data_IF_326387297396
#
_entry.id   IF_326387297396
#
_cell.length_a   1.000
_cell.length_b   1.000
_cell.length_c   1.000
_cell.angle_alpha   90.00
_cell.angle_beta   90.00
_cell.angle_gamma   90.00
#
_symmetry.space_group_name_H-M   'P 1'
#
loop_
_entity.id
_entity.type
_entity.pdbx_description
1 polymer ?
#
# COMPACT_ATOMS: atom_id res chain seq x y z
N UNK A 1 11.90 13.91 -14.53
CA UNK A 1 11.44 13.08 -14.83
C UNK A 1 10.45 13.49 -16.08
N UNK A 2 10.10 12.76 -16.93
CA UNK A 2 9.26 13.13 -17.77
C UNK A 2 7.76 12.23 -18.11
N UNK A 3 6.76 12.67 -17.92
CA UNK A 3 5.25 12.01 -17.87
C UNK A 3 5.04 11.92 -19.64
N UNK A 4 5.02 10.87 -20.10
CA UNK A 4 5.21 10.24 -21.18
C UNK A 4 3.59 11.10 -21.64
N UNK A 5 3.60 11.97 -22.96
CA UNK A 5 2.66 12.55 -24.00
C UNK A 5 1.01 11.40 -23.78
N UNK A 6 1.44 10.41 -24.03
CA UNK A 6 -0.04 9.32 -23.73
C UNK A 6 0.29 8.00 -22.91
N UNK A 7 -0.15 7.56 -22.13
CA UNK A 7 0.09 6.14 -21.48
C UNK A 7 -0.01 5.25 -22.79
N UNK A 8 1.08 4.39 -22.85
CA UNK A 8 1.19 3.59 -23.86
C UNK A 8 1.07 2.16 -22.77
N UNK A 9 0.33 1.46 -23.61
CA UNK A 9 0.21 -0.34 -23.29
C UNK A 9 0.50 -0.99 -23.75
N UNK A 10 1.62 -1.73 -23.56
CA UNK A 10 1.92 -3.22 -24.08
C UNK A 10 1.45 -4.26 -23.78
N UNK A 11 0.71 -5.29 -24.16
CA UNK A 11 -0.08 -6.71 -23.87
C UNK A 11 0.89 -7.60 -24.67
N UNK A 12 0.92 -9.05 -23.47
CA UNK A 12 1.37 -9.87 -24.18
C UNK A 12 1.28 -11.44 -23.55
N UNK A 13 1.67 -12.42 -24.17
CA UNK A 13 1.93 -13.76 -23.01
C UNK A 13 3.30 -13.84 -22.25
N UNK A 14 3.41 -13.85 -20.77
CA UNK A 14 4.47 -13.87 -20.18
C UNK A 14 4.62 -15.44 -21.01
N UNK A 15 6.04 -15.30 -21.02
CA UNK A 15 7.03 -16.10 -21.84
C UNK A 15 8.41 -16.49 -20.96
N UNK A 16 9.02 -18.02 -21.20
CA UNK A 16 10.40 -18.11 -20.05
C UNK A 16 11.45 -17.31 -20.68
N UNK A 17 12.24 -15.85 -19.92
CA UNK A 17 13.33 -16.03 -20.27
C UNK A 17 14.41 -16.76 -19.76
N UNK A 18 15.62 -16.11 -19.42
CA UNK A 18 16.47 -16.33 -18.97
C UNK A 18 16.97 -16.36 -17.52
N UNK A 19 15.83 -16.21 -16.93
CA UNK A 19 15.97 -15.71 -15.44
C UNK A 19 16.63 -15.67 -14.99
N UNK A 20 17.81 -14.24 -15.01
CA UNK A 20 18.79 -13.71 -14.38
C UNK A 20 17.96 -12.78 -13.24
N UNK A 21 16.74 -12.07 -13.51
CA UNK A 21 16.31 -11.60 -12.62
C UNK A 21 16.06 -12.17 -11.41
N UNK A 22 15.56 -13.36 -11.26
CA UNK A 22 15.67 -14.43 -10.27
C UNK A 22 17.11 -14.24 -8.96
N UNK A 23 18.36 -14.62 -9.86
CA UNK A 23 19.29 -14.68 -9.19
C UNK A 23 19.72 -13.57 -8.27
N UNK A 24 19.13 -12.42 -8.74
CA UNK A 24 19.53 -10.95 -7.94
C UNK A 24 18.16 -10.39 -7.08
N UNK A 25 17.30 -10.94 -6.79
CA UNK A 25 15.67 -10.69 -6.59
C UNK A 25 14.88 -10.18 -7.13
N UNK A 26 14.79 -9.87 -8.47
CA UNK A 26 14.23 -9.34 -9.34
C UNK A 26 13.36 -9.89 -10.31
N UNK A 27 12.70 -11.07 -9.96
CA UNK A 27 12.34 -11.79 -11.32
C UNK A 27 11.57 -11.25 -11.85
N UNK A 28 12.23 -11.20 -13.51
CA UNK A 28 11.02 -10.44 -14.86
C UNK A 28 9.92 -10.69 -15.83
N UNK A 29 9.35 -11.04 -15.90
CA UNK A 29 8.10 -11.38 -17.02
C UNK A 29 8.68 -10.90 -18.30
N UNK A 30 8.86 -11.69 -19.22
CA UNK A 30 9.21 -11.65 -20.65
C UNK A 30 7.89 -11.66 -21.39
N UNK A 31 7.55 -10.68 -21.87
CA UNK A 31 6.44 -10.55 -22.62
C UNK A 31 6.78 -10.67 -24.48
N UNK A 32 6.05 -11.81 -24.80
CA UNK A 32 6.18 -12.10 -26.31
C UNK A 32 5.28 -10.66 -27.13
N UNK A 33 6.25 -10.16 -27.86
CA UNK A 33 6.33 -8.96 -28.62
C UNK A 33 5.61 -9.53 -29.86
N UNK A 34 5.78 -10.94 -30.36
CA UNK A 34 5.72 -11.55 -31.37
C UNK A 34 6.14 -10.75 -32.80
N UNK A 35 7.19 -10.41 -32.79
CA UNK A 35 8.35 -9.25 -33.39
C UNK A 35 7.75 -8.31 -33.95
N UNK A 36 7.29 -7.54 -32.87
CA UNK A 36 6.48 -6.12 -33.74
C UNK A 36 7.38 -5.23 -32.65
N UNK A 37 7.87 -4.46 -33.25
CA UNK A 37 9.08 -3.50 -32.94
C UNK A 37 7.91 -2.44 -32.20
N UNK A 38 8.32 -1.80 -30.64
CA UNK A 38 7.47 -1.04 -30.40
C UNK A 38 8.30 0.71 -30.94
N UNK A 39 7.46 1.37 -31.37
CA UNK A 39 7.13 2.58 -31.13
C UNK A 39 7.98 3.35 -30.17
N UNK A 40 8.74 3.11 -29.00
CA UNK A 40 8.99 3.27 -27.86
C UNK A 40 10.31 3.29 -27.58
N UNK A 41 11.08 4.92 -26.75
CA UNK A 41 11.96 4.52 -26.30
C UNK A 41 12.86 4.15 -25.60
N UNK A 42 13.88 3.28 -25.61
CA UNK A 42 14.70 1.93 -25.27
C UNK A 42 14.76 2.67 -23.76
N UNK A 43 14.64 1.82 -22.54
CA UNK A 43 14.69 2.50 -21.06
C UNK A 43 14.09 1.62 -20.19
N UNK A 44 13.97 2.22 -19.06
CA UNK A 44 13.22 1.86 -17.76
C UNK A 44 11.90 2.86 -17.76
N UNK A 45 10.83 1.66 -17.43
CA UNK A 45 9.93 2.77 -17.26
C UNK A 45 9.62 2.64 -15.79
N UNK A 46 8.33 3.13 -15.07
CA UNK A 46 7.00 2.66 -14.04
C UNK A 46 5.96 2.57 -14.86
N UNK A 47 5.25 1.03 -14.48
CA UNK A 47 4.50 0.38 -14.79
C UNK A 47 3.25 -0.05 -13.85
N UNK A 48 1.86 0.39 -14.32
CA UNK A 48 0.39 -0.24 -13.76
C UNK A 48 0.45 -1.61 -14.70
N UNK A 49 0.21 -2.80 -13.78
CA UNK A 49 0.26 -4.30 -14.58
C UNK A 49 -1.27 -4.63 -14.10
N UNK A 50 -1.75 -5.41 -15.34
CA UNK A 50 -3.42 -5.86 -15.00
C UNK A 50 -3.11 -7.29 -15.19
N UNK A 51 -2.80 -8.58 -14.29
CA UNK A 51 -2.81 -9.63 -13.91
C UNK A 51 -3.60 -10.69 -13.84
N UNK A 52 -4.52 -11.34 -14.75
CA UNK A 52 -5.66 -12.27 -13.96
C UNK A 52 -6.64 -11.11 -13.63
N UNK A 53 -7.12 -10.15 -13.92
CA UNK A 53 -8.36 -9.69 -13.22
C UNK A 53 -7.26 -8.52 -12.41
N UNK A 54 -6.30 -8.25 -11.49
CA UNK A 54 -5.31 -7.83 -10.39
C UNK A 54 -4.44 -6.93 -10.90
N UNK A 55 -4.79 -5.70 -10.01
CA UNK A 55 -3.50 -4.97 -10.47
C UNK A 55 -2.16 -5.11 -9.72
N UNK A 56 -0.87 -4.25 -10.25
CA UNK A 56 0.49 -4.61 -9.83
C UNK A 56 0.76 -3.55 -10.44
N UNK A 57 1.78 -3.37 -9.14
CA UNK A 57 3.15 -2.12 -10.17
C UNK A 57 3.97 -2.55 -10.66
N UNK A 58 4.89 -1.77 -10.82
CA UNK A 58 6.21 -2.57 -11.58
C UNK A 58 7.25 -1.65 -12.19
N UNK A 59 7.89 -2.20 -12.49
CA UNK A 59 9.51 -1.66 -13.40
C UNK A 59 9.32 -2.60 -15.57
N UNK A 60 8.83 -1.75 -15.98
CA UNK A 60 9.55 -2.25 -17.16
C UNK A 60 10.80 -1.78 -17.77
N UNK A 61 11.18 -2.34 -18.19
CA UNK A 61 12.69 -2.70 -19.32
C UNK A 61 12.12 -2.53 -20.63
N UNK A 62 12.01 -1.90 -21.89
CA UNK A 62 12.82 -2.22 -22.92
C UNK A 62 13.90 -2.04 -23.93
N UNK A 63 14.19 -2.34 -24.23
CA UNK A 63 15.94 -2.34 -25.03
C UNK A 63 16.48 -3.64 -25.52
N UNK A 64 17.26 -3.62 -26.13
CA UNK A 64 18.18 -4.63 -26.55
C UNK A 64 18.67 -5.64 -25.35
N UNK A 65 19.18 -6.87 -24.90
CA UNK A 65 20.20 -7.71 -24.14
C UNK A 65 21.62 -6.83 -24.19
N UNK A 66 21.93 -5.98 -24.10
CA UNK A 66 23.19 -5.80 -24.22
C UNK A 66 24.22 -6.73 -23.91
N UNK A 67 24.03 -7.37 -22.47
CA UNK A 67 24.88 -7.95 -21.96
C UNK A 67 25.43 -9.58 -22.82
N UNK A 68 24.45 -9.91 -23.64
CA UNK A 68 24.40 -11.15 -24.51
C UNK A 68 24.37 -11.35 -26.11
N UNK A 69 24.75 -10.43 -26.42
CA UNK A 69 25.14 -9.70 -28.06
C UNK A 69 23.80 -10.02 -28.80
N UNK A 70 22.39 -10.06 -28.31
CA UNK A 70 21.11 -9.84 -29.00
C UNK A 70 20.92 -8.61 -29.42
N UNK A 71 20.77 -8.39 -30.49
CA UNK A 71 20.65 -6.78 -31.28
C UNK A 71 18.49 -6.65 -31.46
N UNK A 72 18.17 -8.07 -30.67
CA UNK A 72 16.42 -7.66 -30.54
C UNK A 72 16.03 -6.94 -29.01
N UNK A 73 14.97 -5.91 -29.46
CA UNK A 73 14.38 -5.61 -28.05
C UNK A 73 13.67 -6.36 -27.39
N UNK A 74 14.38 -6.71 -26.37
CA UNK A 74 13.02 -7.50 -25.31
C UNK A 74 11.91 -6.11 -24.48
N UNK A 75 11.20 -6.93 -24.07
CA UNK A 75 10.17 -5.93 -23.18
C UNK A 75 10.04 -7.17 -21.75
N UNK A 76 10.26 -6.88 -20.80
CA UNK A 76 10.44 -7.51 -19.19
C UNK A 76 9.67 -6.20 -18.27
N UNK A 77 9.29 -6.77 -17.25
CA UNK A 77 8.28 -6.46 -16.49
C UNK A 77 8.56 -7.32 -15.06
N UNK A 78 9.21 -6.66 -14.41
CA UNK A 78 9.18 -6.91 -12.37
C UNK A 78 8.33 -6.03 -12.08
N UNK A 79 7.26 -7.24 -11.55
CA UNK A 79 6.22 -6.49 -10.81
C UNK A 79 6.66 -6.93 -8.77
N UNK A 80 6.30 -6.06 -8.25
CA UNK A 80 6.84 -5.51 -7.12
C UNK A 80 6.26 -6.52 -5.93
N UNK A 81 4.63 -6.77 -6.16
CA UNK A 81 4.40 -7.89 -5.53
C UNK A 81 4.04 -8.98 -5.29
N UNK A 82 4.60 -9.53 -6.26
CA UNK A 82 3.92 -10.79 -7.22
C UNK A 82 5.34 -11.82 -6.98
N UNK A 83 4.84 -12.82 -6.24
CA UNK A 83 6.02 -14.38 -5.62
C UNK A 83 5.26 -15.50 -6.13
N UNK A 84 4.81 -15.77 -7.54
CA UNK A 84 4.28 -16.70 -8.12
C UNK A 84 4.92 -17.13 -10.11
N UNK A 85 4.88 -18.26 -10.38
CA UNK A 85 4.54 -18.33 -11.66
C UNK A 85 3.97 -17.72 -12.34
N UNK A 86 3.77 -17.34 -13.62
CA UNK A 86 2.62 -16.46 -14.36
C UNK A 86 3.33 -17.17 -15.85
N UNK A 87 3.65 -17.81 -16.15
CA UNK A 87 4.29 -18.08 -17.81
C UNK A 87 2.46 -18.55 -18.32
N UNK A 88 2.88 -18.05 -19.60
CA UNK A 88 1.16 -18.56 -20.31
C UNK A 88 0.34 -17.52 -20.10
N UNK A 89 0.25 -16.66 -18.94
CA UNK A 89 -1.05 -15.98 -18.65
C UNK A 89 -0.79 -14.70 -19.73
N UNK A 90 -1.98 -14.42 -19.73
CA UNK A 90 -1.57 -12.90 -20.23
C UNK A 90 -1.60 -11.68 -18.99
N UNK A 91 -0.44 -10.77 -20.02
CA UNK A 91 -0.52 -9.24 -18.65
C UNK A 91 -0.64 -8.29 -19.41
N UNK A 92 -0.90 -7.20 -19.05
CA UNK A 92 -1.04 -6.06 -20.09
C UNK A 92 -0.62 -4.77 -18.96
N UNK A 93 0.53 -3.80 -19.29
CA UNK A 93 1.69 -3.01 -19.36
C UNK A 93 1.15 -2.18 -19.54
N UNK A 94 0.99 -1.06 -18.42
CA UNK A 94 0.26 0.51 -19.02
C UNK A 94 2.02 1.20 -18.19
N UNK A 95 2.52 1.93 -19.23
CA UNK A 95 3.73 2.81 -18.85
C UNK A 95 3.45 4.19 -18.49
N UNK A 96 3.80 4.63 -17.49
CA UNK A 96 3.28 5.86 -16.77
C UNK A 96 4.36 6.94 -16.30
N UNK A 97 5.77 6.37 -16.25
CA UNK A 97 6.74 7.61 -16.71
C UNK A 97 8.07 6.93 -16.75
N UNK A 98 8.51 7.66 -17.58
CA UNK A 98 10.08 6.81 -18.45
C UNK A 98 11.17 7.48 -17.31
N UNK A 99 11.48 6.38 -16.63
CA UNK A 99 12.92 6.78 -15.88
C UNK A 99 13.97 7.24 -15.57
N UNK A 100 14.56 5.96 -16.97
CA UNK A 100 15.97 6.65 -17.46
C UNK A 100 16.41 5.86 -18.45
N UNK A 101 17.60 6.11 -19.16
CA UNK A 101 18.08 5.09 -20.59
C UNK A 101 18.98 3.81 -20.18
N UNK A 102 18.55 2.62 -20.69
CA UNK A 102 19.67 1.42 -20.38
C UNK A 102 20.92 1.88 -19.90
N UNK A 103 21.24 1.39 -18.74
CA UNK A 103 22.56 1.61 -18.35
C UNK A 103 23.22 0.75 -18.11
N UNK A 104 24.62 0.26 -19.13
CA UNK A 104 25.25 -1.01 -18.99
C UNK A 104 26.23 -0.40 -17.44
N UNK A 105 26.21 -1.89 -16.78
CA UNK A 105 26.45 -2.16 -14.91
C UNK A 105 27.42 -3.29 -15.21
N UNK A 106 28.74 -2.52 -14.23
CA UNK A 106 30.09 -3.72 -14.40
C UNK A 106 29.91 -4.95 -13.57
N UNK A 107 28.53 -5.33 -12.78
CA UNK A 107 28.39 -5.99 -12.06
C UNK A 107 27.03 -6.60 -12.30
N UNK A 108 26.82 -7.63 -11.50
CA UNK A 108 25.11 -8.21 -11.07
C UNK A 108 24.95 -6.83 -9.69
N UNK A 109 25.94 -7.20 -8.65
CA UNK A 109 25.78 -6.16 -7.91
C UNK A 109 25.25 -4.50 -8.04
N UNK A 110 26.12 -4.30 -9.14
CA UNK A 110 25.76 -2.27 -9.39
C UNK A 110 24.30 -2.71 -10.03
N UNK A 111 23.67 -3.57 -11.21
CA UNK A 111 22.11 -3.47 -11.86
C UNK A 111 21.32 -3.83 -10.07
N UNK A 112 21.73 -4.81 -9.45
CA UNK A 112 20.88 -5.19 -8.24
C UNK A 112 20.33 -3.74 -7.55
N UNK A 113 21.53 -2.75 -7.40
CA UNK A 113 21.46 -1.22 -6.66
C UNK A 113 20.57 -0.15 -7.77
N UNK A 114 21.01 -0.61 -8.75
CA UNK A 114 20.10 0.67 -9.20
C UNK A 114 18.98 0.46 -9.52
N UNK A 115 18.15 -1.54 -9.93
CA UNK A 115 17.30 -1.49 -9.79
C UNK A 115 16.39 -1.80 -8.37
N UNK A 116 16.96 -1.52 -6.67
CA UNK A 116 16.19 -1.27 -6.14
C UNK A 116 15.97 0.03 -5.88
N UNK A 117 16.77 1.31 -6.46
CA UNK A 117 16.61 2.49 -6.88
C UNK A 117 15.79 2.45 -7.31
N UNK A 118 15.34 2.20 -8.88
CA UNK A 118 13.91 2.56 -9.73
C UNK A 118 13.12 1.89 -8.85
N UNK A 119 13.12 0.70 -8.21
CA UNK A 119 11.72 0.20 -7.38
C UNK A 119 11.52 1.40 -6.29
N UNK A 120 12.57 1.84 -5.65
CA UNK A 120 12.12 3.09 -4.47
C UNK A 120 11.87 4.22 -5.31
N UNK A 121 12.28 4.79 -6.15
CA UNK A 121 11.66 6.10 -7.20
C UNK A 121 10.44 5.68 -7.50
N UNK A 122 9.97 5.05 -8.24
CA UNK A 122 8.61 4.45 -8.48
C UNK A 122 7.91 4.36 -7.41
N UNK A 123 7.83 3.83 -6.05
CA UNK A 123 6.91 3.51 -5.04
C UNK A 123 6.83 5.32 -4.93
N UNK A 124 7.74 5.75 -4.43
CA UNK A 124 7.49 7.53 -3.88
C UNK A 124 6.56 8.28 -4.99
N UNK A 125 6.23 8.00 -6.49
CA UNK A 125 5.51 8.72 -7.27
C UNK A 125 4.03 8.39 -6.58
N UNK A 126 3.60 7.19 -5.80
CA UNK A 126 2.37 6.84 -6.08
C UNK A 126 1.94 6.72 -4.38
N UNK A 127 2.63 7.69 -3.15
CA UNK A 127 2.97 7.88 -2.13
C UNK A 127 1.32 7.90 -1.41
N UNK A 128 1.29 8.87 -2.33
CA UNK A 128 -0.32 10.04 -2.19
C UNK A 128 -1.33 8.95 -2.69
N UNK A 129 -1.38 7.88 -3.37
CA UNK A 129 -2.77 6.66 -3.27
C UNK A 129 -2.85 5.58 -2.56
N UNK A 130 -3.48 5.42 -2.51
CA UNK A 130 -4.43 4.27 -2.32
C UNK A 130 -4.97 3.21 -2.71
N UNK A 131 -5.08 1.88 -2.49
CA UNK A 131 -4.56 1.01 -3.44
C UNK A 131 -6.59 0.42 -2.92
N UNK A 132 -6.95 0.71 -4.28
CA UNK A 132 -8.68 0.27 -4.58
C UNK A 132 -8.76 -1.30 -4.65
N UNK A 133 -9.80 -1.42 -3.89
CA UNK A 133 -9.86 -3.10 -4.91
C UNK A 133 -11.66 -3.47 -4.11
N UNK A 134 -11.93 -4.66 -4.69
CA UNK A 134 -12.88 -5.40 -4.24
C UNK A 134 -13.81 -6.03 -2.96
N UNK A 135 -14.93 -6.26 -2.77
CA UNK A 135 -15.06 -7.42 -1.48
C UNK A 135 -13.87 -8.65 -1.16
N UNK A 136 -13.44 -9.02 -2.10
CA UNK A 136 -12.26 -10.62 -1.84
C UNK A 136 -11.11 -9.66 -1.59
N UNK A 137 -10.82 -8.08 -1.60
CA UNK A 137 -9.36 -7.92 -1.23
C UNK A 137 -8.71 -8.22 -2.69
N UNK A 138 -8.83 -7.95 -3.75
CA UNK A 138 -8.56 -8.04 -4.71
C UNK A 138 -8.22 -6.69 -5.43
N UNK A 139 -6.69 -6.12 -5.76
CA UNK A 139 -6.63 -4.67 -5.83
C UNK A 139 -6.94 -4.60 -7.50
N UNK A 140 -7.56 -3.69 -7.38
CA UNK A 140 -8.62 -2.74 -8.79
C UNK A 140 -7.58 -2.11 -9.55
N UNK A 141 -6.68 -1.35 -8.56
CA UNK A 141 -5.52 0.02 -8.79
C UNK A 141 -5.60 0.79 -8.34
N UNK A 142 -5.51 2.01 -8.36
CA UNK A 142 -4.76 3.02 -7.55
C UNK A 142 -5.41 4.38 -7.95
N UNK A 143 -5.81 4.89 -6.63
CA UNK A 143 -6.46 6.66 -6.60
C UNK A 143 -5.62 7.21 -5.56
N UNK A 144 -5.50 8.51 -6.29
CA UNK A 144 -5.20 9.66 -5.75
C UNK A 144 -6.41 9.61 -4.32
N UNK A 145 -5.59 9.76 -2.90
CA UNK A 145 -6.43 9.65 -1.55
C UNK A 145 -7.44 10.18 -1.24
N UNK A 146 -7.51 11.91 -2.02
CA UNK A 146 -8.33 12.93 -1.38
C UNK A 146 -9.56 12.13 -2.10
N UNK A 147 -9.25 11.81 -3.43
CA UNK A 147 -10.19 11.49 -4.33
C UNK A 147 -10.79 10.16 -4.22
N UNK A 148 -10.50 9.46 -3.51
CA UNK A 148 -10.68 8.41 -2.88
C UNK A 148 -11.97 8.10 -1.56
N UNK A 149 -11.82 9.42 -1.48
CA UNK A 149 -12.53 9.72 -0.08
C UNK A 149 -13.52 10.77 -0.73
N UNK A 150 -13.81 10.74 -1.82
CA UNK A 150 -14.50 12.40 -2.32
C UNK A 150 -15.84 11.56 -2.02
N UNK A 151 -17.60 12.32 -2.35
CA UNK A 151 -18.72 11.62 -2.27
C UNK A 151 -19.07 10.78 -1.66
N UNK A 152 -19.25 8.97 -1.90
CA UNK A 152 -19.83 8.42 -1.30
C UNK A 152 -18.32 7.53 -0.53
N UNK A 153 -17.11 7.56 -1.22
CA UNK A 153 -15.56 7.49 -0.94
C UNK A 153 -15.37 5.90 -1.36
N UNK A 154 -14.96 5.69 -2.49
CA UNK A 154 -14.36 4.00 -3.53
C UNK A 154 -13.75 3.40 -2.73
N UNK A 155 -13.86 2.00 -2.50
CA UNK A 155 -13.42 0.74 -1.52
C UNK A 155 -12.20 0.67 -1.67
N UNK A 156 -11.28 1.06 -0.76
CA UNK A 156 -10.08 0.65 -1.02
C UNK A 156 -9.32 0.12 0.35
N UNK A 157 -8.25 -0.49 0.67
CA UNK A 157 -7.44 -0.82 1.91
C UNK A 157 -7.19 0.42 2.72
N UNK A 158 -7.29 -0.62 3.92
CA UNK A 158 -6.84 0.32 5.11
C UNK A 158 -6.28 -0.36 6.09
N UNK A 159 -5.93 0.05 7.28
CA UNK A 159 -5.43 -0.37 8.47
C UNK A 159 -5.48 0.29 9.42
N UNK A 160 -6.53 -0.75 10.69
CA UNK A 160 -6.28 -0.05 11.73
C UNK A 160 -5.92 -0.71 13.00
N UNK A 161 -5.23 -0.06 14.00
CA UNK A 161 -4.12 -0.29 15.16
C UNK A 161 -4.44 -0.19 16.65
N UNK A 162 -4.38 -1.35 17.25
CA UNK A 162 -5.12 -0.96 18.78
C UNK A 162 -3.89 -1.76 19.39
N UNK A 163 -3.28 -0.36 20.36
CA UNK A 163 -2.25 -0.84 21.32
C UNK A 163 -2.88 -0.71 22.91
N UNK A 164 -2.75 -1.66 23.11
CA UNK A 164 -2.45 -1.89 24.78
C UNK A 164 -1.70 -1.55 25.79
N UNK A 165 -1.71 -0.93 26.77
CA UNK A 165 -0.66 -0.91 27.79
C UNK A 165 -0.69 -2.35 28.84
N UNK A 166 -0.14 -1.94 29.49
CA UNK A 166 0.03 -3.50 30.86
C UNK A 166 -0.87 -3.53 31.37
N UNK A 167 -1.79 -2.65 31.80
CA UNK A 167 -3.09 -2.47 32.33
C UNK A 167 -4.43 -2.97 31.19
N UNK A 168 -4.05 -3.38 30.26
CA UNK A 168 -5.11 -3.96 29.73
C UNK A 168 -6.00 -2.14 28.89
N UNK A 169 -5.58 -1.52 29.46
CA UNK A 169 -6.27 -0.44 28.92
C UNK A 169 -5.64 -0.07 27.46
N UNK A 170 -6.46 0.96 26.30
CA UNK A 170 -6.42 0.73 24.88
C UNK A 170 -6.41 1.92 25.01
N UNK A 171 -4.67 2.40 23.93
CA UNK A 171 -4.55 3.67 24.16
C UNK A 171 -5.31 4.38 22.85
N UNK A 172 -6.14 5.55 23.32
CA UNK A 172 -6.41 6.12 21.99
C UNK A 172 -5.88 7.73 21.55
N UNK A 173 -6.39 8.05 20.42
CA UNK A 173 -5.73 9.26 19.56
C UNK A 173 -6.84 10.09 19.24
N UNK A 174 -6.86 11.38 19.71
CA UNK A 174 -7.62 12.32 19.19
C UNK A 174 -6.94 12.67 18.12
N UNK A 175 -7.80 12.91 16.85
CA UNK A 175 -7.35 13.37 15.52
C UNK A 175 -6.86 14.77 15.34
N UNK A 176 -5.72 14.91 14.83
CA UNK A 176 -5.50 16.60 14.48
C UNK A 176 -6.31 17.24 14.06
N UNK A 177 -6.71 18.35 14.21
CA UNK A 177 -7.31 19.94 13.51
C UNK A 177 -7.26 19.97 11.80
N UNK A 178 -6.23 19.37 11.61
CA UNK A 178 -5.81 19.01 10.09
C UNK A 178 -6.45 18.21 9.34
N UNK A 179 -6.90 17.38 10.00
CA UNK A 179 -7.44 16.12 9.95
C UNK A 179 -8.67 16.68 8.98
N UNK A 180 -9.12 16.33 6.74
CA UNK A 180 -10.12 16.31 6.25
C UNK A 180 -11.17 16.30 6.85
N UNK A 181 -11.10 14.55 7.47
CA UNK A 181 -12.23 13.99 7.67
C UNK A 181 -12.45 13.59 9.16
N UNK A 182 -13.01 13.87 9.87
CA UNK A 182 -13.30 13.52 11.79
C UNK A 182 -12.05 14.48 12.12
N UNK A 183 -11.90 15.62 11.74
CA UNK A 183 -11.07 16.52 13.00
C UNK A 183 -11.21 16.55 13.90
N UNK A 184 -10.51 16.75 15.04
CA UNK A 184 -10.63 16.60 16.26
C UNK A 184 -11.79 15.13 17.22
N UNK A 185 -11.83 14.49 16.21
CA UNK A 185 -12.62 13.20 16.67
C UNK A 185 -11.71 11.86 17.49
N UNK A 186 -12.30 11.52 18.57
CA UNK A 186 -11.77 10.18 18.87
C UNK A 186 -11.37 8.74 18.11
N UNK A 187 -10.49 8.19 18.42
CA UNK A 187 -10.60 7.01 17.34
C UNK A 187 -9.74 6.08 18.20
N UNK A 188 -9.19 4.64 17.84
CA UNK A 188 -8.70 3.96 18.11
C UNK A 188 -6.53 4.72 17.95
N UNK A 189 -5.62 3.44 18.07
CA UNK A 189 -4.12 3.87 18.73
C UNK A 189 -4.25 4.85 17.42
N UNK A 190 -4.42 4.10 15.89
CA UNK A 190 -3.73 4.31 14.87
C UNK A 190 -4.17 3.99 13.64
N UNK A 191 -4.49 4.76 12.67
CA UNK A 191 -5.04 4.24 11.26
C UNK A 191 -4.50 4.76 9.58
N UNK A 192 -3.95 3.89 8.87
CA UNK A 192 -3.68 4.48 7.67
C UNK A 192 -4.06 3.59 6.78
N UNK A 193 -3.46 4.04 5.44
CA UNK A 193 -3.52 3.42 3.85
C UNK A 193 -2.40 2.90 3.89
N UNK A 194 -1.99 1.57 3.42
CA UNK A 194 -1.05 1.16 2.76
C UNK A 194 -0.53 1.39 1.56
N UNK A 195 0.36 2.11 1.37
CA UNK A 195 1.11 2.69 0.22
C UNK A 195 0.65 1.75 -1.06
N UNK A 196 1.07 2.10 -2.05
CA UNK A 196 1.17 0.84 -3.47
C UNK A 196 2.57 0.82 -3.07
N UNK A 197 3.04 -1.13 -3.00
CA UNK A 197 4.05 -2.00 -3.06
C UNK A 197 4.42 -2.20 -1.46
N UNK A 198 3.75 -1.46 -0.31
CA UNK A 198 3.91 -1.63 0.74
C UNK A 198 2.57 -2.89 1.62
N UNK A 199 3.33 -3.39 2.74
CA UNK A 199 2.75 -4.92 3.00
C UNK A 199 1.72 -3.88 4.18
N UNK A 200 0.37 -4.46 4.35
CA UNK A 200 -0.15 -4.13 5.33
C UNK A 200 0.36 -3.97 7.01
N UNK A 201 1.20 -4.47 7.23
CA UNK A 201 1.92 -4.68 8.28
C UNK A 201 2.62 -3.35 7.78
N UNK A 202 3.63 -3.47 7.28
CA UNK A 202 4.66 -2.24 7.26
C UNK A 202 3.62 -0.83 7.68
N UNK A 203 2.56 -0.70 6.59
CA UNK A 203 1.66 0.46 7.17
C UNK A 203 1.06 0.76 8.10
N UNK A 204 0.51 -0.31 9.00
CA UNK A 204 0.44 -0.73 10.43
C UNK A 204 1.51 0.02 11.26
N UNK A 205 2.94 -0.68 11.05
CA UNK A 205 4.17 0.10 11.96
C UNK A 205 4.56 1.35 11.66
N UNK A 206 4.74 1.71 10.46
CA UNK A 206 4.72 2.61 9.83
C UNK A 206 3.57 4.43 10.49
N UNK A 207 2.52 4.26 10.46
CA UNK A 207 1.91 4.45 11.62
C UNK A 207 1.96 4.91 12.55
N UNK A 208 1.88 3.30 13.16
CA UNK A 208 2.37 3.80 14.68
C UNK A 208 3.62 4.59 15.34
N UNK A 209 4.67 4.23 14.13
CA UNK A 209 5.41 5.34 15.04
C UNK A 209 5.51 6.74 14.36
N UNK A 210 4.67 7.09 13.04
CA UNK A 210 5.09 8.83 12.23
C UNK A 210 4.05 9.27 13.50
N UNK A 211 2.92 8.53 13.82
CA UNK A 211 1.69 9.88 14.70
C UNK A 211 2.13 9.43 15.91
N UNK A 212 2.63 8.18 16.53
CA UNK A 212 2.86 8.31 18.20
C UNK A 212 4.38 7.84 18.66
N UNK A 213 5.09 8.58 18.13
CA UNK A 213 6.57 7.52 17.97
C UNK A 213 6.59 6.10 18.70
N UNK A 214 5.71 5.13 18.64
CA UNK A 214 5.49 3.92 19.10
C UNK A 214 6.16 3.05 18.12
N UNK A 215 6.70 1.77 18.67
CA UNK A 215 6.61 0.42 18.14
C UNK A 215 6.24 -0.51 18.93
N UNK A 216 6.04 -1.86 18.22
CA UNK A 216 4.84 -3.04 19.12
C UNK A 216 5.27 -3.89 18.03
N UNK A 217 5.32 -4.88 18.31
CA UNK A 217 4.86 -6.35 17.83
C UNK A 217 3.58 -6.40 17.44
N UNK A 218 3.02 -6.40 16.29
CA UNK A 218 1.40 -6.35 15.92
C UNK A 218 0.83 -7.50 15.16
N UNK A 219 0.18 -8.07 15.51
CA UNK A 219 -0.61 -9.07 15.20
C UNK A 219 -1.88 -8.63 14.20
N UNK A 220 -2.46 -9.47 13.13
CA UNK A 220 -3.50 -9.30 12.26
C UNK A 220 -4.41 -9.91 13.12
N UNK A 221 -5.94 -9.19 13.90
CA UNK A 221 -7.09 -9.90 14.66
C UNK A 221 -8.07 -10.29 14.13
N UNK A 222 -8.88 -9.14 12.85
CA UNK A 222 -9.90 -9.06 12.02
C UNK A 222 -9.83 -8.59 10.26
N UNK A 223 -10.62 -8.62 9.74
CA UNK A 223 -10.58 -7.62 8.19
C UNK A 223 -12.61 -8.06 8.56
N UNK A 224 -12.73 -6.36 8.27
CA UNK A 224 -14.22 -6.24 7.65
C UNK A 224 -13.80 -4.96 6.58
N UNK A 225 -15.70 -4.89 6.00
CA UNK A 225 -15.45 -3.92 5.36
C UNK A 225 -16.39 -2.83 5.63
N UNK A 226 -16.62 -1.47 6.19
CA UNK A 226 -17.36 -0.32 6.29
C UNK A 226 -17.34 0.80 5.15
N UNK A 227 -18.29 1.38 5.15
CA UNK A 227 -18.59 2.82 5.02
C UNK A 227 -19.37 3.73 5.80
N UNK A 228 -18.80 5.13 5.74
CA UNK A 228 -18.89 6.04 6.87
C UNK A 228 -18.78 7.22 6.20
N UNK A 229 -19.74 8.28 6.28
CA UNK A 229 -20.15 9.27 5.59
C UNK A 229 -19.26 10.51 6.62
N UNK A 230 -18.57 11.57 6.19
CA UNK A 230 -18.36 12.83 7.24
C UNK A 230 -19.09 14.18 6.21
N UNK A 231 -19.99 14.09 7.54
CA UNK A 231 -21.05 15.85 6.93
C UNK A 231 -21.29 15.71 5.08
N UNK A 232 -21.00 17.09 4.29
CA UNK A 232 -20.90 16.63 3.39
C UNK A 232 -19.42 16.64 1.62
N UNK A 233 -18.72 16.63 3.13
CA UNK A 233 -17.36 16.56 2.98
C UNK A 233 -16.55 15.73 2.19
N UNK A 234 -17.30 13.86 2.70
CA UNK A 234 -16.51 12.71 2.32
C UNK A 234 -16.82 11.85 2.64
N UNK A 235 -16.30 10.85 2.49
CA UNK A 235 -16.83 9.41 3.30
C UNK A 235 -15.18 8.50 3.07
N UNK A 236 -14.87 7.63 4.78
CA UNK A 236 -14.32 5.99 4.33
C UNK A 236 -15.54 5.66 3.84
N UNK A 237 -14.77 4.81 2.69
CA UNK A 237 -14.71 3.22 2.63
C UNK A 237 -13.87 2.24 2.21
N UNK A 238 -13.77 1.09 3.08
CA UNK A 238 -12.42 0.73 3.67
C UNK A 238 -12.55 -1.00 3.48
N UNK A 239 -11.69 -1.17 3.21
CA UNK A 239 -11.88 -2.89 3.75
C UNK A 239 -10.16 -2.45 4.47
N UNK A 240 -10.74 -3.24 6.00
CA UNK A 240 -9.91 -2.23 7.17
C UNK A 240 -9.68 -3.86 7.49
N UNK A 241 -8.25 -4.08 7.71
CA UNK A 241 -7.51 -4.95 8.94
C UNK A 241 -7.27 -4.52 10.00
N UNK A 242 -7.73 -4.68 11.28
CA UNK A 242 -7.15 -4.36 12.46
C UNK A 242 -5.83 -5.20 13.06
N UNK A 243 -4.86 -4.20 13.06
CA UNK A 243 -4.01 -4.63 13.73
C UNK A 243 -4.01 -4.83 15.47
N UNK A 244 -3.90 -5.54 16.41
CA UNK A 244 -3.85 -5.48 17.64
C UNK A 244 -1.79 -5.60 18.23
N UNK A 245 -1.43 -4.80 19.41
CA UNK A 245 0.09 -4.91 19.92
C UNK A 245 -0.54 -4.32 21.21
N UNK A 246 0.85 -5.07 21.95
CA UNK A 246 0.58 -4.01 23.46
C UNK A 246 2.52 -3.34 23.54
N UNK A 247 2.37 -2.44 24.23
CA UNK A 247 3.41 -1.48 24.49
C UNK A 247 3.44 -0.76 25.92
N UNK A 248 4.39 -0.83 26.95
CA UNK A 248 4.96 0.58 27.70
C UNK A 248 5.88 1.03 27.38
N UNK A 249 5.70 1.56 26.65
CA UNK A 249 6.46 2.61 26.20
C UNK A 249 5.44 3.97 26.24
N UNK A 250 6.06 5.15 26.76
CA UNK A 250 5.38 6.07 26.73
C UNK A 250 5.38 6.51 25.36
N UNK A 251 4.18 7.36 24.69
CA UNK A 251 3.68 7.86 23.53
C UNK A 251 4.52 9.25 22.81
N UNK A 252 4.90 9.41 21.48
CA UNK A 252 5.32 10.68 21.54
C UNK A 252 4.50 11.21 20.70
N UNK A 253 3.74 12.11 20.72
CA UNK A 253 2.63 11.92 19.85
C UNK A 253 3.63 13.40 18.53
N UNK A 254 3.00 13.21 17.15
CA UNK A 254 3.10 14.12 16.37
C UNK A 254 1.80 15.24 16.24
N UNK A 255 2.28 16.19 16.44
CA UNK A 255 1.35 17.42 16.62
C UNK A 255 0.45 17.72 15.20
N UNK A 256 1.13 17.36 13.83
CA UNK A 256 -0.03 17.44 13.01
C UNK A 256 -0.61 16.32 12.92
N UNK A 257 -0.68 15.03 12.92
CA UNK A 257 -1.76 14.24 13.32
C UNK A 257 -2.21 13.85 14.21
N UNK A 258 -2.01 14.19 15.48
CA UNK A 258 -2.59 13.94 16.77
C UNK A 258 -2.89 15.04 17.52
N UNK A 259 -4.07 15.56 18.45
CA UNK A 259 -3.96 16.56 18.77
C UNK A 259 -4.14 16.23 21.06
N UNK A 260 -4.49 14.93 21.09
CA UNK A 260 -4.28 14.48 22.01
C UNK A 260 -4.36 12.88 22.20
N UNK A 261 -3.79 12.40 23.52
CA UNK A 261 -4.05 10.68 23.38
C UNK A 261 -4.67 10.85 25.04
N UNK A 262 -5.42 9.31 24.84
CA UNK A 262 -5.77 8.59 26.46
C UNK A 262 -5.70 7.62 26.40
N UNK A 263 -6.33 6.72 27.88
CA UNK A 263 -5.97 5.47 28.05
C UNK A 263 -7.31 4.89 28.67
N UNK A 264 -7.71 4.47 27.86
CA UNK A 264 -9.72 3.68 28.45
C UNK A 264 -9.13 2.38 28.63
N UNK A 265 -9.71 1.66 29.81
CA UNK A 265 -10.35 -0.26 29.78
C UNK A 265 -11.43 0.19 28.63
N UNK A 266 -11.46 -1.65 28.37
CA UNK A 266 -12.42 -1.62 27.05
C UNK A 266 -13.89 -1.07 27.56
N UNK A 267 -14.03 -1.81 28.96
CA UNK A 267 -16.06 -0.86 28.92
C UNK A 267 -15.73 0.37 29.53
N UNK A 268 -14.92 1.08 30.22
CA UNK A 268 -14.53 3.05 30.17
C UNK A 268 -14.76 3.30 28.80
N UNK A 269 -14.38 3.03 27.97
CA UNK A 269 -13.95 3.07 26.50
C UNK A 269 -16.04 2.98 25.72
N UNK A 270 -16.15 1.73 26.04
CA UNK A 270 -17.33 1.08 25.96
C UNK A 270 -18.60 2.19 26.13
N UNK A 271 -18.82 2.51 28.08
CA UNK A 271 -19.39 3.56 28.24
C UNK A 271 -19.26 5.34 27.69
N UNK A 272 -17.95 5.59 27.23
CA UNK A 272 -17.87 7.00 26.67
C UNK A 272 -18.54 6.51 25.68
N UNK A 273 -18.60 5.93 24.34
CA UNK A 273 -19.48 5.78 23.22
C UNK A 273 -20.63 5.72 23.76
N UNK A 274 -20.74 5.17 24.44
CA UNK A 274 -22.69 5.06 24.85
C UNK A 274 -23.08 6.60 25.40
N UNK A 275 -22.57 7.23 25.81
CA UNK A 275 -22.37 8.33 26.36
C UNK A 275 -22.46 9.84 25.01
N UNK A 276 -21.86 9.56 24.26
CA UNK A 276 -20.96 10.65 23.65
C UNK A 276 -20.88 10.01 22.30
N UNK A 277 -21.69 9.17 21.21
CA UNK A 277 -21.39 8.46 20.49
C UNK A 277 -20.21 9.32 18.89
N UNK A 278 -21.12 11.18 19.30
CA UNK A 278 -20.17 11.95 18.44
C UNK A 278 -18.77 12.38 18.38
N UNK A 279 -18.61 12.07 19.51
CA UNK A 279 -17.25 12.30 20.19
C UNK A 279 -16.01 11.21 19.69
N UNK A 280 -16.46 9.80 19.06
CA UNK A 280 -15.66 8.74 18.55
C UNK A 280 -15.92 8.97 16.96
N UNK A 281 -15.33 8.20 15.98
CA UNK A 281 -15.24 8.00 15.12
C UNK A 281 -15.62 6.81 14.98
N UNK A 282 -16.49 6.54 13.50
CA UNK A 282 -17.62 5.17 13.54
C UNK A 282 -16.71 4.28 13.32
N UNK A 283 -15.76 3.91 12.98
CA UNK A 283 -15.03 3.15 12.66
C UNK A 283 -14.38 2.27 13.92
N UNK A 284 -14.12 3.25 14.85
CA UNK A 284 -13.67 2.49 16.15
C UNK A 284 -14.86 1.65 16.69
N UNK A 285 -15.73 1.89 16.77
CA UNK A 285 -17.20 1.12 17.72
C UNK A 285 -17.18 0.29 16.84
N UNK A 286 -17.25 0.29 15.24
CA UNK A 286 -17.55 -1.12 14.28
C UNK A 286 -16.29 -1.90 14.70
N UNK A 287 -14.77 -1.35 14.68
CA UNK A 287 -13.70 -2.40 14.69
C UNK A 287 -13.79 -2.96 16.39
N UNK A 288 -14.14 -2.17 17.63
CA UNK A 288 -14.36 -3.37 18.65
C UNK A 288 -15.54 -4.01 18.58
N UNK A 289 -16.65 -4.35 17.60
CA UNK A 289 -17.53 -5.23 17.16
C UNK A 289 -16.44 -6.53 16.53
N UNK A 290 -15.56 -6.41 15.93
CA UNK A 290 -15.20 -6.98 15.35
C UNK A 290 -13.85 -7.80 16.03
N UNK A 291 -13.43 -7.04 17.09
CA UNK A 291 -12.50 -7.95 18.28
C UNK A 291 -12.97 -8.65 19.37
N UNK A 292 -12.40 -10.03 19.71
CA UNK A 292 -13.11 -10.75 20.42
C UNK A 292 -11.67 -10.86 21.93
N UNK A 293 -12.14 -11.70 23.04
CA UNK A 293 -11.14 -11.52 24.14
C UNK A 293 -10.01 -12.14 23.57
N UNK A 294 -9.87 -13.42 22.98
CA UNK A 294 -8.98 -14.13 22.86
C UNK A 294 -8.07 -13.54 21.69
N UNK A 295 -8.16 -12.24 21.30
CA UNK A 295 -7.39 -11.47 20.44
C UNK A 295 -6.73 -10.28 21.60
N UNK A 296 -7.25 -10.26 22.80
CA UNK A 296 -6.62 -9.50 23.41
C UNK A 296 -5.93 -10.16 24.52
N UNK A 297 -4.78 -11.13 23.98
CA UNK A 297 -4.08 -11.75 25.20
C UNK A 297 -2.57 -11.49 25.55
N UNK A 298 -2.33 -10.62 26.53
CA UNK A 298 -1.11 -10.30 26.83
C UNK A 298 0.05 -10.84 27.12
N UNK A 299 1.22 -10.77 26.56
CA UNK A 299 2.51 -11.31 26.05
C UNK A 299 3.23 -11.75 27.76
#
# INVERSE_FOLDING_TARGET
MKKLKAPLTVSGRVIAGRKVGRTIGFPTANLDLKGKALKLKRGIYTASCLLAGSHHLGLAYYGPRFVLGESVDSFEVYLFDLNRNIYGQRLSVKLIHFLRDPAYTKSLSALQKKIAADKKETLSLFSDQVILVNRRDRPLGMMKKVKAHDGRGRLHRAVSVFVFNQKGELLLQKRSRHKRLWPLTWSNTSCTHPSPGESITEAAARCLKQELGLSAKLAAAAKFTYQAKYLKVGSEHELDTIFIGFSSSKPKINRQEVAAIKYLSLDGLNQAIKADPASFTPWLSLSLKKLKPSDIVMP
#
